data_IF_251618415753
#
_entry.id   IF_251618415753
#
_cell.length_a   1.000
_cell.length_b   1.000
_cell.length_c   1.000
_cell.angle_alpha   90.00
_cell.angle_beta   90.00
_cell.angle_gamma   90.00
#
_symmetry.space_group_name_H-M   'P 1'
#
loop_
_entity.id
_entity.type
_entity.pdbx_description
1 polymer ?
#
# COMPACT_ATOMS: atom_id res chain seq x y z
N UNK A 1 15.47 -22.80 -28.25
CA UNK A 1 15.82 -21.79 -27.59
C UNK A 1 14.02 -21.61 -27.06
N UNK A 2 13.73 -21.50 -25.93
CA UNK A 2 12.50 -20.83 -25.48
C UNK A 2 12.21 -19.18 -26.21
N UNK A 3 11.22 -18.80 -27.08
CA UNK A 3 10.99 -17.88 -27.66
C UNK A 3 10.49 -16.61 -26.32
N UNK A 4 11.62 -15.50 -25.74
CA UNK A 4 10.99 -14.73 -24.77
C UNK A 4 10.19 -14.25 -24.71
N UNK A 5 9.19 -14.23 -23.63
CA UNK A 5 8.12 -14.00 -23.09
C UNK A 5 7.86 -12.63 -23.84
N UNK A 6 6.98 -12.13 -24.59
CA UNK A 6 6.42 -10.92 -25.13
C UNK A 6 6.33 -9.91 -23.83
N UNK A 7 6.54 -8.96 -22.82
CA UNK A 7 6.36 -8.44 -21.77
C UNK A 7 5.00 -7.47 -22.59
N UNK A 8 3.89 -7.96 -21.75
CA UNK A 8 2.29 -7.11 -21.66
C UNK A 8 1.92 -6.56 -20.72
N UNK A 9 2.40 -6.66 -19.56
CA UNK A 9 1.79 -5.67 -17.97
C UNK A 9 3.57 -5.10 -18.14
N UNK A 10 2.85 -3.31 -17.71
CA UNK A 10 4.32 -2.89 -16.55
C UNK A 10 3.66 -3.26 -15.67
N UNK A 11 4.24 -3.79 -13.86
CA UNK A 11 3.92 -2.78 -12.61
C UNK A 11 5.19 -1.81 -12.14
N UNK A 12 4.49 -0.70 -11.82
CA UNK A 12 5.10 0.47 -11.39
C UNK A 12 5.34 0.40 -10.15
N UNK A 13 6.07 0.81 -9.05
CA UNK A 13 5.91 1.36 -7.72
C UNK A 13 5.83 2.84 -7.99
N UNK A 14 4.97 3.72 -6.94
CA UNK A 14 4.74 5.06 -7.51
C UNK A 14 5.86 6.01 -6.45
N UNK A 15 6.34 6.57 -5.59
CA UNK A 15 6.91 6.71 -5.27
C UNK A 15 8.09 6.94 -5.45
N UNK A 16 9.49 7.84 -5.90
CA UNK A 16 10.95 7.12 -5.80
C UNK A 16 11.23 6.35 -7.02
N UNK A 17 9.68 5.37 -7.62
CA UNK A 17 9.96 4.96 -8.63
C UNK A 17 9.31 5.56 -9.59
N UNK A 18 8.37 5.71 -10.20
CA UNK A 18 7.67 6.51 -11.14
C UNK A 18 7.35 8.01 -10.57
N UNK A 19 7.38 8.04 -9.83
CA UNK A 19 7.25 9.75 -9.27
C UNK A 19 8.91 9.73 -8.57
N UNK A 20 9.41 11.06 -9.43
CA UNK A 20 10.32 11.84 -8.40
C UNK A 20 10.19 12.01 -7.03
N UNK A 21 11.55 11.72 -6.10
CA UNK A 21 11.87 11.98 -4.83
C UNK A 21 11.03 13.56 -4.42
N UNK A 22 10.71 14.69 -5.60
CA UNK A 22 10.05 15.52 -5.63
C UNK A 22 7.81 15.42 -5.62
N UNK A 23 8.05 14.26 -5.78
CA UNK A 23 6.74 13.97 -6.66
C UNK A 23 6.20 14.63 -7.57
N UNK A 24 7.46 14.61 -8.76
CA UNK A 24 7.12 15.05 -10.18
C UNK A 24 7.15 13.77 -10.66
N UNK A 25 6.32 13.24 -11.81
CA UNK A 25 6.79 12.87 -12.90
C UNK A 25 7.48 13.20 -14.48
N UNK A 26 8.27 12.53 -14.95
CA UNK A 26 9.17 13.68 -15.68
C UNK A 26 8.37 12.88 -17.56
N UNK A 27 8.23 14.17 -18.35
CA UNK A 27 7.65 14.71 -19.29
C UNK A 27 8.67 12.91 -20.39
N UNK A 28 9.35 12.43 -19.95
CA UNK A 28 10.55 11.06 -20.90
C UNK A 28 9.57 10.09 -20.05
N UNK A 29 9.38 10.20 -19.02
CA UNK A 29 8.56 8.60 -18.67
C UNK A 29 7.13 8.70 -18.96
N UNK A 30 6.79 9.79 -19.05
CA UNK A 30 5.21 9.78 -19.56
C UNK A 30 5.06 9.41 -20.46
N UNK A 31 6.06 10.13 -21.73
CA UNK A 31 5.84 9.44 -23.41
C UNK A 31 6.69 8.35 -23.09
N UNK A 32 6.92 7.32 -22.53
CA UNK A 32 7.60 5.65 -22.35
C UNK A 32 6.28 5.54 -21.65
N UNK A 33 5.49 5.94 -20.90
CA UNK A 33 4.62 4.95 -20.47
C UNK A 33 3.21 5.08 -21.77
N UNK A 34 2.79 6.38 -22.48
CA UNK A 34 2.31 6.13 -23.43
C UNK A 34 2.52 5.26 -24.80
N UNK A 35 3.45 5.45 -25.16
CA UNK A 35 4.45 4.33 -26.07
C UNK A 35 3.87 2.90 -25.87
N UNK A 36 4.07 2.79 -24.33
CA UNK A 36 3.72 1.21 -23.64
C UNK A 36 2.24 0.92 -23.99
N UNK A 37 1.18 2.03 -23.84
CA UNK A 37 -0.24 1.82 -23.88
C UNK A 37 -0.35 1.24 -25.29
N UNK A 38 -0.23 2.46 -26.15
CA UNK A 38 -0.07 2.46 -27.39
C UNK A 38 -0.24 1.21 -28.30
N UNK A 39 1.29 0.50 -27.57
CA UNK A 39 1.32 -0.63 -28.02
C UNK A 39 0.90 -1.67 -27.74
N UNK A 40 -0.55 -1.32 -27.16
CA UNK A 40 -1.43 -2.60 -26.93
C UNK A 40 -1.46 -3.05 -25.23
N UNK A 41 -0.05 -2.60 -24.39
CA UNK A 41 0.49 -3.19 -23.63
C UNK A 41 -0.48 -2.42 -21.76
N UNK A 42 -0.33 -3.03 -20.67
CA UNK A 42 -0.78 -2.60 -19.75
C UNK A 42 0.31 -2.14 -19.01
N UNK A 43 -0.85 -1.01 -17.86
CA UNK A 43 -0.03 -0.33 -17.48
C UNK A 43 -0.97 -0.77 -15.75
N UNK A 44 -0.09 -1.18 -14.68
CA UNK A 44 -0.31 -1.42 -12.86
C UNK A 44 0.15 -0.70 -12.28
N UNK A 45 -0.37 0.21 -11.32
CA UNK A 45 0.29 1.08 -10.00
C UNK A 45 0.34 -0.04 -9.00
N UNK A 46 1.41 -0.47 -8.31
CA UNK A 46 1.88 -0.87 -6.86
C UNK A 46 2.23 0.04 -5.85
N UNK A 47 1.43 0.37 -5.03
CA UNK A 47 2.11 1.42 -3.90
C UNK A 47 1.49 1.14 -2.70
N UNK A 48 2.04 1.67 -1.98
CA UNK A 48 1.97 1.96 -0.39
C UNK A 48 0.95 2.99 0.26
N UNK A 49 1.02 3.57 -0.94
CA UNK A 49 -0.26 5.11 -0.46
C UNK A 49 -1.80 4.23 -0.30
N UNK A 50 -2.74 5.10 0.22
CA UNK A 50 -4.41 4.63 -0.06
C UNK A 50 -5.00 5.44 -1.09
N UNK A 51 -5.61 4.51 -2.23
CA UNK A 51 -6.00 4.67 -3.58
C UNK A 51 -6.65 6.28 -3.32
N UNK A 52 -7.07 7.07 -2.44
CA UNK A 52 -7.37 8.50 -2.58
C UNK A 52 -6.67 9.31 -2.67
N UNK A 53 -5.29 9.26 -2.65
CA UNK A 53 -3.63 9.90 -2.65
C UNK A 53 -3.23 9.34 -3.72
N UNK A 54 -3.46 8.51 -4.87
CA UNK A 54 -2.81 8.45 -5.92
C UNK A 54 -3.23 9.14 -6.97
N UNK A 55 -4.54 9.10 -7.58
CA UNK A 55 -4.70 10.06 -8.74
C UNK A 55 -4.20 11.88 -8.13
N UNK A 56 -4.17 12.33 -7.22
CA UNK A 56 -4.17 13.53 -7.60
C UNK A 56 -2.80 13.95 -7.37
N UNK A 57 -1.52 12.72 -7.44
CA UNK A 57 -0.23 13.09 -7.81
C UNK A 57 -0.16 12.56 -9.44
N UNK A 58 -0.95 11.90 -10.06
CA UNK A 58 -1.09 11.34 -11.35
C UNK A 58 -1.35 12.17 -12.74
N UNK A 59 -0.68 12.48 -13.39
CA UNK A 59 -1.62 13.24 -15.24
C UNK A 59 -2.92 12.62 -15.32
N UNK A 60 -3.92 13.26 -15.75
CA UNK A 60 -4.91 12.48 -16.33
C UNK A 60 -5.23 11.62 -16.94
N UNK A 61 -4.25 11.17 -18.03
CA UNK A 61 -3.52 10.11 -18.95
C UNK A 61 -3.52 8.71 -17.98
N UNK A 62 -3.28 9.29 -16.98
CA UNK A 62 -3.05 7.61 -15.81
C UNK A 62 -4.12 7.34 -14.89
N UNK A 63 -4.96 8.53 -14.82
CA UNK A 63 -6.22 8.01 -13.76
C UNK A 63 -7.41 6.65 -13.82
N UNK A 64 -7.32 6.31 -15.13
CA UNK A 64 -8.19 4.70 -14.89
C UNK A 64 -7.18 3.42 -14.84
N UNK A 65 -5.58 3.74 -14.34
CA UNK A 65 -4.76 2.89 -14.52
C UNK A 65 -5.42 1.64 -13.43
N UNK A 66 -5.03 0.89 -13.33
CA UNK A 66 -5.25 -0.41 -12.28
C UNK A 66 -4.46 0.10 -10.88
N UNK A 67 -4.47 0.02 -9.76
CA UNK A 67 -4.07 0.46 -8.49
C UNK A 67 -4.24 -0.77 -7.89
N UNK A 68 -3.01 -1.44 -7.11
CA UNK A 68 -2.30 -1.83 -6.02
C UNK A 68 -2.64 -0.48 -5.03
N UNK A 69 -3.14 -0.56 -4.10
CA UNK A 69 -2.91 0.10 -2.71
C UNK A 69 -2.42 -0.51 -1.57
N UNK A 70 -2.71 0.59 -0.91
CA UNK A 70 -1.85 -0.09 1.05
C UNK A 70 -1.08 -1.15 1.27
N UNK A 71 -0.05 -0.83 -0.05
CA UNK A 71 0.55 -2.31 -0.13
C UNK A 71 0.29 -3.43 -0.36
N UNK A 72 -0.28 -3.89 -0.85
CA UNK A 72 -0.74 -4.88 -1.74
C UNK A 72 -2.21 -5.15 -0.84
N UNK A 73 -3.13 -4.94 -0.12
CA UNK A 73 -4.24 -4.94 0.57
C UNK A 73 -5.61 -4.60 0.11
N UNK A 74 -5.44 -3.97 -1.27
CA UNK A 74 -6.75 -3.37 -1.57
C UNK A 74 -5.84 -3.75 -3.53
N UNK A 75 -7.09 -3.77 -4.63
CA UNK A 75 -7.18 -3.58 -5.54
C UNK A 75 -8.29 -2.78 -6.49
N UNK A 76 -8.04 -1.86 -7.20
CA UNK A 76 -8.50 -0.53 -7.75
C UNK A 76 -9.01 -0.57 -9.12
N UNK A 77 -9.60 -1.22 -10.14
CA UNK A 77 -9.53 -1.15 -11.08
C UNK A 77 -10.60 -0.20 -11.62
N UNK A 78 -10.97 0.99 -12.73
CA UNK A 78 -12.24 1.42 -12.92
C UNK A 78 -12.85 2.39 -11.93
N UNK A 79 -11.89 2.57 -11.08
CA UNK A 79 -12.61 3.18 -9.51
C UNK A 79 -13.10 2.34 -8.81
N UNK A 80 -13.35 1.05 -8.85
CA UNK A 80 -14.16 0.11 -8.19
C UNK A 80 -12.62 -0.75 -7.78
N UNK A 81 -13.17 -0.82 -5.74
CA UNK A 81 -12.30 -1.71 -5.57
C UNK A 81 -12.56 -3.42 -5.73
N UNK A 82 -11.53 -4.17 -6.33
CA UNK A 82 -12.45 -5.63 -7.12
C UNK A 82 -11.87 -6.81 -6.16
N UNK A 83 -10.53 -6.51 -5.23
CA UNK A 83 -10.19 -7.34 -4.32
C UNK A 83 -9.70 -6.32 -2.79
N UNK A 84 -9.46 -7.40 -1.55
CA UNK A 84 -9.18 -7.14 -0.43
C UNK A 84 -8.66 -7.54 0.53
N UNK A 85 -7.35 -7.51 1.15
CA UNK A 85 -6.66 -8.26 2.10
C UNK A 85 -6.33 -7.59 3.19
N UNK A 86 -7.52 -7.52 4.39
CA UNK A 86 -7.56 -6.05 5.52
C UNK A 86 -7.42 -6.94 6.74
N UNK A 87 -7.04 -6.97 7.47
CA UNK A 87 -6.59 -7.02 8.75
C UNK A 87 -7.56 -7.17 9.55
N UNK A 88 -8.22 -8.86 9.98
CA UNK A 88 -9.64 -8.70 10.60
C UNK A 88 -9.79 -7.36 12.15
N UNK A 89 -11.06 -7.18 12.34
CA UNK A 89 -11.04 -6.61 13.93
C UNK A 89 -10.53 -6.91 14.86
N UNK A 90 -10.68 -8.62 15.12
CA UNK A 90 -10.38 -8.50 16.55
C UNK A 90 -8.94 -8.64 16.87
N UNK A 91 -8.03 -8.54 15.20
CA UNK A 91 -6.46 -8.44 15.28
C UNK A 91 -6.26 -7.33 15.36
N UNK A 92 -7.17 -6.49 14.61
CA UNK A 92 -7.34 -4.49 15.06
C UNK A 92 -6.87 -4.25 16.38
N UNK A 93 -8.16 -4.90 17.01
CA UNK A 93 -8.66 -4.57 18.34
C UNK A 93 -7.18 -4.70 19.32
N UNK A 94 -6.89 -5.77 18.87
CA UNK A 94 -5.46 -6.61 19.62
C UNK A 94 -4.57 -5.79 19.82
N UNK A 95 -4.45 -5.30 18.41
CA UNK A 95 -3.30 -4.23 17.60
C UNK A 95 -2.95 -3.01 18.89
N UNK A 96 -4.20 -2.25 18.62
CA UNK A 96 -4.92 -1.01 19.32
C UNK A 96 -4.62 -1.14 20.93
N UNK A 97 -4.47 -2.30 21.53
CA UNK A 97 -5.28 -2.59 22.75
C UNK A 97 -3.22 -2.88 23.32
N UNK A 98 -2.69 -3.49 22.15
CA UNK A 98 -1.27 -3.85 22.98
C UNK A 98 -0.65 -2.48 23.00
N UNK A 99 -0.64 -1.53 21.74
CA UNK A 99 -0.27 -0.05 21.37
C UNK A 99 -0.73 0.83 22.87
N UNK A 100 -1.66 0.65 23.16
CA UNK A 100 -1.81 1.85 24.36
C UNK A 100 -1.09 1.32 25.79
N UNK A 101 -0.98 -0.86 25.84
CA UNK A 101 -0.52 -0.67 26.91
C UNK A 101 1.15 -0.31 26.95
N UNK A 102 2.23 -0.76 25.54
CA UNK A 102 3.41 -0.58 25.59
C UNK A 102 4.13 0.75 25.01
N UNK A 103 3.25 1.54 24.47
CA UNK A 103 3.26 2.88 23.73
C UNK A 103 2.19 4.02 23.92
N UNK A 104 1.61 4.67 25.49
CA UNK A 104 1.11 5.00 25.29
C UNK A 104 1.02 6.14 24.78
N UNK A 105 1.85 6.92 24.44
CA UNK A 105 2.35 8.19 23.86
C UNK A 105 2.11 8.18 22.26
N UNK A 106 2.31 6.78 21.55
CA UNK A 106 2.34 6.83 20.36
C UNK A 106 1.07 7.38 19.58
N UNK A 107 1.30 7.50 18.61
CA UNK A 107 0.11 8.27 17.12
C UNK A 107 -0.10 7.16 16.53
N UNK A 108 -1.72 6.27 16.68
CA UNK A 108 -1.96 5.33 15.96
C UNK A 108 -3.04 5.52 14.87
N UNK A 109 -2.95 5.00 14.04
CA UNK A 109 -3.84 4.77 12.94
C UNK A 109 -4.23 3.94 12.25
N UNK A 110 -5.69 4.26 12.30
CA UNK A 110 -6.62 3.35 11.00
C UNK A 110 -6.59 3.69 10.05
N UNK A 111 -6.48 2.92 8.63
CA UNK A 111 -7.17 3.01 7.56
C UNK A 111 -8.20 2.06 7.00
N UNK A 112 -9.51 2.78 7.42
CA UNK A 112 -10.70 1.71 7.68
C UNK A 112 -11.87 2.77 6.36
N UNK A 113 -12.49 1.58 5.63
CA UNK A 113 -13.09 2.19 4.66
C UNK A 113 -12.22 3.46 3.58
N UNK A 114 -11.20 3.44 3.43
CA UNK A 114 -10.75 4.28 2.47
C UNK A 114 -10.55 5.55 3.07
N UNK A 115 -10.43 5.71 4.65
CA UNK A 115 -10.48 6.92 5.32
C UNK A 115 -9.45 6.72 6.37
N UNK A 116 -8.41 7.75 6.96
CA UNK A 116 -7.79 7.63 8.35
C UNK A 116 -8.43 8.29 9.40
N UNK A 117 -8.21 6.86 10.22
CA UNK A 117 -8.68 7.40 11.51
C UNK A 117 -7.48 7.93 12.58
N UNK A 118 -6.83 8.66 13.19
CA UNK A 118 -5.95 8.59 14.52
C UNK A 118 -6.70 8.54 16.02
N UNK A 119 -6.01 8.30 17.11
CA UNK A 119 -6.46 8.22 18.21
C UNK A 119 -5.89 9.92 18.79
N UNK A 120 -5.32 10.09 18.02
CA UNK A 120 -5.05 11.82 18.27
C UNK A 120 -4.61 12.83 17.05
N UNK A 121 -4.66 13.95 17.08
CA UNK A 121 -4.26 15.31 16.10
C UNK A 121 -2.27 15.32 16.29
N UNK A 122 -2.19 15.21 14.62
CA UNK A 122 -0.97 14.82 14.30
C UNK A 122 -0.84 16.32 13.39
N UNK A 123 0.16 17.22 13.48
CA UNK A 123 0.60 17.97 12.50
C UNK A 123 1.03 17.04 10.91
N UNK A 124 -0.07 16.89 10.00
CA UNK A 124 -0.42 16.20 8.60
C UNK A 124 -1.38 17.15 7.91
N UNK A 125 -0.89 16.95 6.34
CA UNK A 125 -1.70 17.83 5.81
C UNK A 125 -2.68 17.02 5.07
N UNK A 126 -2.60 15.62 4.66
CA UNK A 126 -3.21 14.59 4.40
C UNK A 126 -4.25 14.28 5.74
N UNK A 127 -6.01 14.71 5.12
CA UNK A 127 -7.36 14.60 5.78
C UNK A 127 -7.32 13.41 7.06
N UNK A 128 -7.51 13.75 8.06
CA UNK A 128 -8.05 12.44 8.59
C UNK A 128 -9.15 12.63 9.78
N UNK A 129 -9.56 11.68 10.95
CA UNK A 129 -10.32 12.34 11.67
C UNK A 129 -10.10 11.73 12.80
N UNK A 130 -9.65 12.49 14.17
CA UNK A 130 -9.89 11.90 15.37
C UNK A 130 -10.72 10.91 15.86
N UNK A 131 -10.85 9.74 16.17
CA UNK A 131 -11.72 9.22 17.09
C UNK A 131 -10.99 7.81 18.40
N UNK A 132 -11.86 8.14 18.89
CA UNK A 132 -11.31 6.45 19.81
C UNK A 132 -11.47 5.32 19.04
N UNK A 133 -9.99 5.05 18.87
CA UNK A 133 -9.60 3.44 17.86
C UNK A 133 -10.54 2.13 18.38
N UNK A 134 -10.42 2.02 19.18
CA UNK A 134 -11.27 1.17 19.92
C UNK A 134 -12.59 1.14 19.33
N UNK A 135 -13.40 1.54 18.94
CA UNK A 135 -14.98 1.54 18.22
C UNK A 135 -14.54 1.94 16.64
N UNK A 136 -13.45 2.10 16.48
CA UNK A 136 -13.00 1.98 14.91
C UNK A 136 -12.38 0.71 14.48
N UNK A 137 -12.02 -0.12 15.51
CA UNK A 137 -11.33 -1.45 15.41
C UNK A 137 -12.30 -2.63 15.02
N UNK A 138 -13.51 -1.86 15.71
CA UNK A 138 -14.89 -2.85 15.16
C UNK A 138 -14.67 -3.19 13.15
N UNK A 139 -13.96 -2.64 12.90
CA UNK A 139 -14.04 -2.25 11.15
C UNK A 139 -12.88 -3.22 10.55
N UNK A 140 -12.65 -4.11 9.81
CA UNK A 140 -11.35 -4.50 9.25
C UNK A 140 -10.41 -3.38 8.54
N UNK A 141 -9.59 -3.25 8.69
CA UNK A 141 -8.13 -2.06 8.38
C UNK A 141 -7.17 -2.85 7.29
N UNK A 142 -7.28 -1.60 6.24
CA UNK A 142 -6.63 -2.13 5.45
C UNK A 142 -5.43 -2.05 5.57
N UNK A 143 -4.96 -0.82 6.86
CA UNK A 143 -3.37 -0.66 7.20
C UNK A 143 -3.35 0.41 8.61
N UNK A 144 -2.41 -0.31 9.34
CA UNK A 144 -2.70 0.32 10.72
C UNK A 144 -1.07 1.05 10.59
N UNK A 145 -0.99 2.14 11.14
CA UNK A 145 0.37 3.25 11.03
C UNK A 145 0.45 3.60 12.81
N UNK A 146 1.74 3.35 13.02
CA UNK A 146 2.35 3.50 14.67
C UNK A 146 3.67 4.56 14.23
N UNK A 147 2.95 5.93 14.93
CA UNK A 147 4.07 6.70 15.02
C UNK A 147 4.70 6.58 16.25
N UNK A 148 5.69 6.09 16.47
CA UNK A 148 6.30 6.05 17.66
C UNK A 148 8.26 6.28 17.74
N UNK A 149 8.82 7.52 18.31
CA UNK A 149 9.96 7.69 17.96
C UNK A 149 10.81 6.66 18.53
N UNK A 150 10.37 6.15 19.47
CA UNK A 150 11.38 4.99 20.50
C UNK A 150 10.94 4.42 20.03
N UNK A 151 11.60 3.16 18.98
CA UNK A 151 11.15 2.34 18.27
C UNK A 151 11.38 0.86 19.25
N UNK A 152 12.03 1.05 20.32
CA UNK A 152 12.35 0.05 21.55
C UNK A 152 11.28 -0.38 21.69
N UNK A 153 9.90 0.67 22.12
CA UNK A 153 8.82 0.53 23.06
C UNK A 153 8.00 -0.34 21.72
N UNK A 154 8.30 -0.15 20.93
CA UNK A 154 7.58 -0.88 19.90
C UNK A 154 7.81 -2.54 19.78
N UNK A 155 8.95 -3.10 20.05
CA UNK A 155 9.34 -4.22 20.11
C UNK A 155 8.93 -5.66 20.81
N UNK A 156 8.43 -5.45 22.02
CA UNK A 156 6.93 -6.25 22.61
C UNK A 156 6.07 -6.10 21.81
N UNK A 157 5.46 -5.14 20.77
CA UNK A 157 4.00 -5.35 20.15
C UNK A 157 4.52 -5.98 18.85
N UNK A 158 6.23 -5.95 18.44
CA UNK A 158 6.10 -6.52 17.24
C UNK A 158 6.50 -7.84 17.44
N UNK A 159 7.09 -8.56 18.60
CA UNK A 159 6.90 -9.98 18.77
C UNK A 159 5.98 -10.62 18.75
N UNK A 160 4.99 -9.81 19.33
CA UNK A 160 3.83 -10.80 19.86
C UNK A 160 2.26 -9.86 18.42
N UNK A 161 2.59 -9.84 17.70
CA UNK A 161 1.56 -9.60 16.28
C UNK A 161 0.93 -10.46 16.22
N UNK A 162 -0.62 -10.34 16.23
CA UNK A 162 -1.46 -11.53 15.71
C UNK A 162 -1.37 -12.35 14.48
N UNK A 163 -1.66 -13.24 14.65
CA UNK A 163 -0.91 -14.48 13.31
C UNK A 163 -1.74 -13.54 11.27
N UNK A 164 -2.80 -12.94 12.06
CA UNK A 164 -3.72 -12.16 10.69
C UNK A 164 -2.54 -11.26 10.33
N UNK A 165 -1.48 -10.66 10.75
CA UNK A 165 -0.96 -9.33 10.80
C UNK A 165 0.78 -8.99 11.03
N UNK A 166 1.00 -8.84 9.58
CA UNK A 166 2.21 -8.51 9.85
C UNK A 166 3.24 -7.12 9.78
N UNK A 167 4.38 -6.49 10.52
CA UNK A 167 4.97 -5.48 10.24
C UNK A 167 5.93 -4.84 9.10
N UNK A 168 5.80 -3.90 8.91
CA UNK A 168 6.61 -3.63 8.02
C UNK A 168 7.20 -2.35 8.84
N UNK A 169 8.60 -1.89 8.72
CA UNK A 169 9.51 -0.91 9.20
C UNK A 169 10.09 -0.32 8.00
N UNK A 170 9.37 1.28 7.81
CA UNK A 170 9.76 2.21 7.16
C UNK A 170 11.02 3.09 7.79
N UNK A 171 12.45 2.11 7.23
CA UNK A 171 13.16 3.38 7.74
C UNK A 171 13.49 4.56 7.25
N UNK A 172 12.87 4.77 6.27
CA UNK A 172 12.67 5.94 5.73
C UNK A 172 12.06 7.13 6.88
N UNK A 173 10.55 6.76 7.10
CA UNK A 173 9.59 7.39 7.78
C UNK A 173 9.53 7.78 9.15
N UNK A 174 10.62 6.61 9.76
CA UNK A 174 10.66 5.89 11.32
C UNK A 174 8.98 5.88 12.13
N UNK A 175 8.11 5.18 10.89
CA UNK A 175 7.19 4.66 11.57
C UNK A 175 6.56 3.11 11.63
N UNK A 176 6.60 2.81 12.07
CA UNK A 176 5.61 0.75 11.83
C UNK A 176 4.35 0.79 11.39
N UNK A 177 4.39 0.35 9.61
CA UNK A 177 3.14 -0.49 9.39
C UNK A 177 2.43 -1.48 9.28
N UNK A 178 1.49 -1.95 9.72
CA UNK A 178 1.15 -2.99 10.41
C UNK A 178 0.07 -3.45 9.04
N UNK A 179 0.17 -4.14 8.44
CA UNK A 179 -0.66 -5.19 7.34
C UNK A 179 -0.81 -6.03 7.59
N UNK A 180 -1.97 -7.33 6.90
CA UNK A 180 -2.84 -8.42 6.74
C UNK A 180 -1.83 -8.90 6.53
N UNK A 181 -1.47 -10.50 6.56
CA UNK A 181 -0.29 -10.91 6.73
C UNK A 181 0.23 -11.34 5.10
N UNK A 182 -1.19 -11.82 4.88
CA UNK A 182 -0.90 -11.80 2.95
C UNK A 182 -0.44 -10.84 2.12
N UNK A 183 -0.56 -9.59 2.80
CA UNK A 183 -0.69 -8.41 1.77
C UNK A 183 0.82 -7.82 1.47
N UNK A 184 0.92 -8.42 0.33
CA UNK A 184 2.34 -7.91 -0.30
C UNK A 184 1.66 -6.88 -2.32
N UNK A 185 2.29 -6.51 -2.53
CA UNK A 185 2.36 -5.66 -4.12
C UNK A 185 2.18 -7.36 -4.86
N UNK A 186 3.39 -7.87 -4.59
CA UNK A 186 3.35 -9.45 -5.45
C UNK A 186 2.06 -10.27 -5.80
N UNK A 187 1.70 -9.86 -4.56
CA UNK A 187 0.60 -11.31 -3.90
C UNK A 187 -0.58 -10.69 -4.85
N UNK A 188 -0.79 -9.23 -4.16
CA UNK A 188 -2.19 -8.48 -5.45
C UNK A 188 -1.93 -8.57 -6.53
N UNK A 189 -0.76 -8.05 -7.39
CA UNK A 189 -0.02 -8.74 -8.68
C UNK A 189 -0.78 -9.22 -9.05
N UNK A 190 -0.19 -10.53 -8.81
CA UNK A 190 0.09 -12.05 -8.87
C UNK A 190 -2.45 -12.35 -8.97
N UNK A 191 -2.96 -12.04 -8.25
CA UNK A 191 -4.16 -11.83 -8.30
C UNK A 191 -5.30 -11.19 -9.26
N UNK A 192 -4.44 -10.04 -9.86
CA UNK A 192 -4.52 -9.42 -10.82
C UNK A 192 -4.32 -9.66 -12.09
N UNK A 193 -2.92 -10.21 -12.25
CA UNK A 193 -2.39 -10.84 -13.48
C UNK A 193 -3.90 -12.47 -13.54
N UNK A 194 -3.84 -13.27 -12.46
CA UNK A 194 -5.01 -14.10 -12.57
C UNK A 194 -6.21 -14.17 -13.01
N UNK A 195 -7.15 -12.94 -12.74
CA UNK A 195 -7.87 -11.94 -13.40
C UNK A 195 -8.43 -11.77 -14.90
N UNK A 196 -6.96 -11.33 -15.22
CA UNK A 196 -6.54 -10.92 -16.72
C UNK A 196 -6.49 -12.09 -17.58
N UNK A 197 -5.96 -13.21 -16.72
CA UNK A 197 -5.33 -14.41 -17.43
C UNK A 197 -3.87 -13.88 -18.09
N UNK A 198 -3.47 -13.19 -17.78
CA UNK A 198 -1.71 -12.95 -17.77
C UNK A 198 -0.50 -13.96 -17.15
N UNK A 199 0.04 -14.19 -17.49
CA UNK A 199 1.06 -15.12 -17.11
C UNK A 199 1.84 -14.00 -16.28
N UNK A 200 2.65 -14.21 -15.24
CA UNK A 200 3.44 -13.31 -14.64
C UNK A 200 4.84 -13.53 -15.41
N UNK A 201 5.22 -14.09 -16.17
CA UNK A 201 6.14 -14.49 -17.11
C UNK A 201 6.33 -13.22 -17.89
N UNK A 202 4.93 -12.49 -18.39
CA UNK A 202 4.71 -11.68 -19.42
C UNK A 202 4.60 -9.80 -18.37
N UNK A 203 5.11 -10.01 -16.82
CA UNK A 203 5.39 -8.67 -16.17
C UNK A 203 6.57 -8.15 -16.01
N UNK A 204 6.96 -7.04 -16.57
CA UNK A 204 7.92 -6.63 -15.52
C UNK A 204 7.97 -5.51 -14.50
N UNK A 205 8.20 -5.55 -13.60
CA UNK A 205 8.11 -4.82 -12.34
C UNK A 205 9.34 -3.40 -11.91
N UNK A 206 9.38 -2.78 -11.88
CA UNK A 206 9.76 -1.70 -11.10
C UNK A 206 9.69 -1.34 -9.90
N UNK A 207 10.66 -0.85 -9.37
CA UNK A 207 10.64 -0.56 -7.55
C UNK A 207 11.85 -0.05 -6.85
N UNK A 208 11.94 0.55 -6.08
CA UNK A 208 13.39 1.25 -4.94
C UNK A 208 13.20 0.51 -3.99
N UNK A 209 12.23 0.09 -3.29
CA UNK A 209 12.22 0.21 -1.77
C UNK A 209 12.39 -1.81 -0.92
N UNK A 210 12.16 -2.00 0.08
CA UNK A 210 11.89 -3.09 0.35
C UNK A 210 10.44 -3.66 0.26
N UNK A 211 9.27 -2.91 0.21
CA UNK A 211 7.96 -3.47 -0.07
C UNK A 211 7.95 -3.67 -1.41
N UNK A 212 8.96 -3.73 -2.50
CA UNK A 212 9.11 -4.32 -3.87
C UNK A 212 9.78 -5.21 -4.04
N UNK A 213 10.69 -5.65 -3.11
CA UNK A 213 11.67 -6.77 -3.41
C UNK A 213 10.88 -8.06 -4.02
N UNK A 214 9.38 -8.08 -3.27
CA UNK A 214 8.84 -9.19 -3.82
C UNK A 214 7.91 -9.52 -5.04
N UNK A 215 8.38 -8.35 -5.30
CA UNK A 215 7.61 -8.26 -6.95
C UNK A 215 8.51 -8.31 -8.47
#
# INVERSE_FOLDING_TARGET
MPVPAILTVAALDLDDTLLRSDGSLSARTLTALRNWQDAGRRLVIATGRPHRSVAPVLPPELYNTPVICYNGAEIHVDGYKIFENLIPPDAVRTIVEQVQRTAPSAIVGLEVHGELYLNQSMNRTTPYHVANLLEVARHPAAKVLIFEPEMQALVPLLAELPAAAKALLSARYQFVQILAAGANKAAALAVLMADWGVPLAQVVAFGDDTNDIEM
#
